data_IF_727684892174
#
_entry.id   IF_727684892174
#
_cell.length_a   1.000
_cell.length_b   1.000
_cell.length_c   1.000
_cell.angle_alpha   90.00
_cell.angle_beta   90.00
_cell.angle_gamma   90.00
#
_symmetry.space_group_name_H-M   'P 1'
#
loop_
_entity.id
_entity.type
_entity.pdbx_description
1 polymer ?
#
# COMPACT_ATOMS: atom_id res chain seq x y z
N UNK A 1 1.38 7.30 -11.22
CA UNK A 1 1.70 7.81 -10.54
C UNK A 1 0.37 8.82 -9.67
N UNK A 2 -0.17 9.28 -8.74
CA UNK A 2 -1.77 9.29 -8.64
C UNK A 2 -1.58 10.93 -7.43
N UNK A 3 -2.45 11.70 -8.14
CA UNK A 3 -1.82 13.18 -7.33
C UNK A 3 -2.72 13.41 -6.30
N UNK A 4 -2.14 13.64 -5.21
CA UNK A 4 -2.68 13.84 -3.32
C UNK A 4 -2.84 15.42 -3.43
N UNK A 5 -3.98 16.28 -3.60
CA UNK A 5 -4.14 17.69 -2.76
C UNK A 5 -3.21 18.14 -1.57
N UNK A 6 -2.23 16.75 -0.59
CA UNK A 6 -2.17 16.93 0.63
C UNK A 6 -0.44 17.54 0.36
N UNK A 7 0.91 17.92 1.67
CA UNK A 7 1.97 17.58 1.33
C UNK A 7 2.17 15.92 0.97
N UNK A 8 3.64 15.71 0.50
CA UNK A 8 4.06 14.66 0.80
C UNK A 8 3.97 14.01 1.76
N UNK A 9 4.50 14.87 3.62
CA UNK A 9 4.37 14.10 4.45
C UNK A 9 3.06 13.96 5.18
N UNK A 10 1.78 14.48 4.45
CA UNK A 10 0.38 14.35 4.93
C UNK A 10 -0.22 12.71 4.10
N UNK A 11 0.54 12.67 3.15
CA UNK A 11 0.37 11.60 1.93
C UNK A 11 1.22 9.93 2.72
N UNK A 12 2.30 10.69 3.37
CA UNK A 12 3.17 9.59 3.69
C UNK A 12 2.64 8.96 4.84
N UNK A 13 2.38 10.08 5.49
CA UNK A 13 2.08 9.60 7.75
C UNK A 13 0.71 8.90 7.18
N UNK A 14 -0.03 9.30 6.37
CA UNK A 14 -1.79 8.51 6.14
C UNK A 14 -1.15 7.20 5.74
N UNK A 15 -0.85 7.07 4.62
CA UNK A 15 -0.09 5.79 4.11
C UNK A 15 0.46 4.40 4.49
N UNK A 16 1.38 5.58 5.51
CA UNK A 16 2.05 3.99 5.99
C UNK A 16 1.50 3.22 7.54
N UNK A 17 0.65 4.22 7.34
CA UNK A 17 -0.27 3.58 8.88
C UNK A 17 -1.25 2.96 8.34
N UNK A 18 -0.88 1.29 8.96
CA UNK A 18 -1.71 0.25 8.63
C UNK A 18 -3.60 0.35 8.99
N UNK A 19 -3.17 1.04 9.96
CA UNK A 19 -4.95 0.81 10.69
C UNK A 19 -5.63 2.35 9.65
N UNK A 20 -4.59 2.65 8.42
CA UNK A 20 -5.82 3.74 7.94
C UNK A 20 -6.13 2.66 6.66
N UNK A 21 -5.30 1.81 6.40
CA UNK A 21 -5.35 0.91 5.29
C UNK A 21 -7.19 0.11 4.67
N UNK A 22 -7.82 0.23 5.77
CA UNK A 22 -9.36 -0.69 5.51
C UNK A 22 -10.18 0.90 4.67
N UNK A 23 -9.76 1.71 5.25
CA UNK A 23 -10.42 2.66 4.41
C UNK A 23 -10.54 3.34 2.71
N UNK A 24 -9.23 2.89 2.20
CA UNK A 24 -9.13 3.08 1.14
C UNK A 24 -8.87 2.02 0.39
N UNK A 25 -8.32 0.92 0.59
CA UNK A 25 -7.88 -0.41 -0.10
C UNK A 25 -9.10 -1.56 0.02
N UNK A 26 -9.72 -1.20 -0.99
CA UNK A 26 -11.04 -2.19 -1.69
C UNK A 26 -11.32 -3.57 -1.26
N UNK A 27 -9.98 -4.37 -1.28
CA UNK A 27 -10.27 -5.37 -0.92
C UNK A 27 -9.92 -6.12 0.44
N UNK A 28 -9.37 -4.95 1.19
CA UNK A 28 -9.35 -5.45 2.50
C UNK A 28 -10.25 -4.83 3.76
N UNK A 29 -10.72 -5.62 4.39
CA UNK A 29 -11.93 -5.85 5.80
C UNK A 29 -10.97 -5.03 6.68
N UNK A 30 -9.90 -5.51 7.02
CA UNK A 30 -9.14 -4.73 8.33
C UNK A 30 -8.05 -5.55 8.28
N UNK A 31 -7.08 -4.71 9.48
CA UNK A 31 -5.85 -4.94 9.57
C UNK A 31 -5.65 -5.47 11.16
N UNK A 32 -4.83 -6.31 11.40
CA UNK A 32 -4.59 -7.20 12.84
C UNK A 32 -3.22 -7.62 12.89
N UNK A 33 -3.50 -7.66 14.27
CA UNK A 33 -2.01 -7.65 14.47
C UNK A 33 -0.39 -6.49 14.57
N UNK A 34 -1.15 -5.76 14.37
CA UNK A 34 -0.24 -4.37 14.17
C UNK A 34 1.06 -4.66 15.26
N UNK A 35 2.45 -4.78 14.91
CA UNK A 35 3.36 -4.45 15.94
C UNK A 35 3.28 -2.58 16.23
N UNK A 36 4.16 -2.29 16.82
CA UNK A 36 4.56 -0.96 16.67
C UNK A 36 5.44 -0.31 16.11
N UNK A 37 5.27 1.23 15.55
CA UNK A 37 5.49 1.63 14.45
C UNK A 37 5.10 3.19 13.91
N UNK A 38 5.42 3.86 13.09
CA UNK A 38 5.72 3.01 11.83
C UNK A 38 7.46 2.90 12.09
N UNK A 39 7.80 2.14 11.29
CA UNK A 39 9.31 1.56 11.14
C UNK A 39 10.05 0.55 10.67
N UNK A 40 10.98 0.53 9.77
CA UNK A 40 11.47 -0.55 9.36
C UNK A 40 11.51 -2.36 10.11
N UNK A 41 11.16 -2.94 9.73
CA UNK A 41 10.35 -4.26 10.32
C UNK A 41 8.64 -4.37 11.29
N UNK A 42 8.36 -3.47 10.78
CA UNK A 42 6.76 -3.36 11.39
C UNK A 42 6.03 -4.24 10.54
N UNK A 43 5.41 -5.26 11.51
CA UNK A 43 4.45 -6.17 10.79
C UNK A 43 2.91 -5.90 11.32
N UNK A 44 2.21 -6.16 10.62
CA UNK A 44 0.99 -6.64 10.32
C UNK A 44 0.09 -7.98 9.42
N UNK A 45 -1.23 -7.76 9.99
CA UNK A 45 -2.00 -8.94 9.20
C UNK A 45 -3.04 -8.09 8.81
N UNK A 46 -2.96 -8.16 7.11
CA UNK A 46 -4.12 -7.99 6.17
C UNK A 46 -5.23 -8.85 5.99
N UNK A 47 -6.59 -8.82 6.30
CA UNK A 47 -7.54 -9.39 6.33
C UNK A 47 -8.62 -9.23 5.17
N UNK A 48 -8.27 -9.65 3.55
CA UNK A 48 -8.92 -9.44 2.49
C UNK A 48 -10.29 -9.97 2.33
N UNK A 49 -11.31 -9.86 1.93
CA UNK A 49 -12.32 -10.40 1.44
C UNK A 49 -12.22 -11.20 -0.06
N UNK A 50 -12.21 -12.41 -0.07
CA UNK A 50 -13.38 -13.16 0.97
C UNK A 50 -11.94 -14.06 1.67
N UNK A 51 -11.34 -13.07 2.36
CA UNK A 51 -10.64 -14.24 3.35
C UNK A 51 -9.14 -14.41 3.32
N UNK A 52 -8.34 -13.63 2.53
CA UNK A 52 -6.67 -14.05 2.80
C UNK A 52 -6.01 -13.16 3.71
N UNK A 53 -5.27 -13.90 4.56
CA UNK A 53 -4.34 -13.11 5.46
C UNK A 53 -3.73 -13.23 5.17
N UNK A 54 -2.81 -12.29 4.56
CA UNK A 54 -1.17 -11.85 3.85
C UNK A 54 -0.51 -11.50 5.35
N UNK A 55 1.05 -12.23 5.60
CA UNK A 55 1.66 -11.38 6.64
C UNK A 55 2.46 -10.55 6.02
N UNK A 56 1.81 -9.18 6.68
CA UNK A 56 3.08 -7.67 5.91
C UNK A 56 3.98 -7.43 6.70
N UNK A 57 5.03 -6.41 6.05
CA UNK A 57 6.18 -6.35 6.90
C UNK A 57 6.73 -4.49 5.90
N UNK A 58 6.97 -3.52 6.99
CA UNK A 58 7.86 -3.06 6.20
C UNK A 58 8.98 -3.12 6.05
N UNK A 59 9.54 -2.88 4.59
CA UNK A 59 11.01 -2.92 4.35
C UNK A 59 11.85 -1.84 4.25
N UNK A 60 11.08 -1.14 3.74
CA UNK A 60 11.97 0.11 3.62
C UNK A 60 11.16 1.56 4.04
N UNK A 61 11.82 2.36 4.77
CA UNK A 61 10.81 3.60 5.41
C UNK A 61 11.79 4.81 5.18
N UNK A 62 11.97 5.72 4.80
CA UNK A 62 11.99 7.44 4.38
C UNK A 62 11.03 8.30 4.08
N UNK A 63 10.83 8.91 5.24
CA UNK A 63 10.08 9.90 4.99
C UNK A 63 10.35 10.96 4.89
N UNK A 64 9.55 11.71 3.41
CA UNK A 64 8.69 11.49 3.14
C UNK A 64 8.79 10.79 1.84
N UNK A 65 9.54 10.52 1.07
CA UNK A 65 10.45 10.05 -0.04
C UNK A 65 9.52 8.91 -0.75
N UNK A 66 9.97 7.39 0.33
CA UNK A 66 9.57 6.05 0.00
C UNK A 66 9.57 5.23 1.46
N UNK A 67 8.04 4.78 1.28
CA UNK A 67 7.78 3.57 2.11
C UNK A 67 7.65 1.91 0.97
N UNK A 68 7.88 0.82 1.10
CA UNK A 68 8.45 -0.33 0.63
C UNK A 68 7.85 -1.44 1.87
N UNK A 69 6.75 -2.47 1.26
CA UNK A 69 6.60 -3.30 2.66
C UNK A 69 6.41 -4.46 1.52
N UNK A 70 6.13 -5.90 1.99
CA UNK A 70 6.20 -6.93 1.79
C UNK A 70 4.86 -7.75 2.50
N UNK A 71 4.11 -8.05 1.41
CA UNK A 71 3.21 -9.03 1.94
C UNK A 71 3.49 -10.64 1.56
N UNK A 72 2.61 -11.66 2.14
CA UNK A 72 3.56 -13.01 1.79
C UNK A 72 2.35 -14.08 2.50
N UNK A 73 1.73 -14.99 1.46
CA UNK A 73 0.81 -15.71 2.17
C UNK A 73 0.57 -17.24 0.80
N UNK A 74 0.55 -18.35 1.42
CA UNK A 74 0.27 -19.52 0.59
C UNK A 74 1.09 -19.23 -0.44
N UNK A 75 2.76 -19.10 -0.43
CA UNK A 75 3.90 -19.55 -1.68
C UNK A 75 3.44 -18.14 -2.31
N UNK A 76 2.95 -17.03 -2.14
CA UNK A 76 3.18 -15.81 -2.72
C UNK A 76 3.94 -14.65 -1.75
N UNK A 77 4.55 -14.01 -2.65
CA UNK A 77 4.91 -12.51 -1.98
C UNK A 77 4.35 -11.72 -2.99
N UNK A 78 4.05 -10.27 -2.44
CA UNK A 78 3.79 -8.95 -3.27
C UNK A 78 4.70 -8.46 -2.45
N UNK A 79 5.35 -7.33 -2.93
CA UNK A 79 5.98 -6.24 -2.84
C UNK A 79 5.57 -4.61 -3.33
N UNK A 80 5.41 -4.09 -2.66
CA UNK A 80 4.45 -2.64 -3.27
C UNK A 80 6.01 -1.76 -2.81
N UNK A 81 5.99 -1.05 -3.73
CA UNK A 81 6.56 0.29 -3.24
C UNK A 81 5.90 1.56 -3.62
N UNK A 82 5.84 2.78 -2.59
CA UNK A 82 5.39 4.02 -2.84
C UNK A 82 6.62 4.82 -3.18
N UNK A 83 6.46 5.87 -3.99
CA UNK A 83 7.31 6.80 -3.99
C UNK A 83 6.57 8.29 -3.76
N UNK A 84 7.14 9.19 -3.07
CA UNK A 84 6.49 10.57 -3.11
C UNK A 84 7.24 11.51 -3.72
N UNK A 85 6.59 12.26 -4.45
CA UNK A 85 7.08 13.66 -4.83
C UNK A 85 6.73 15.32 -4.66
N UNK A 86 6.97 15.98 -4.32
CA UNK A 86 6.20 17.53 -4.19
C UNK A 86 5.74 17.38 -5.68
N UNK A 87 4.69 17.99 -5.69
CA UNK A 87 4.31 18.80 -7.56
C UNK A 87 3.25 19.91 -6.82
N UNK A 88 3.10 20.60 -8.23
CA UNK A 88 2.16 21.77 -7.76
C UNK A 88 0.58 21.13 -6.97
N UNK A 89 0.55 21.91 -6.32
CA UNK A 89 -1.28 21.67 -5.72
C UNK A 89 -1.03 20.46 -4.25
N UNK A 90 0.57 19.93 -4.21
CA UNK A 90 0.56 18.87 -3.42
C UNK A 90 1.42 17.80 -3.64
N UNK A 91 0.88 16.65 -3.50
CA UNK A 91 1.78 15.03 -3.65
C UNK A 91 1.49 14.42 -4.98
N UNK A 92 2.69 13.84 -5.84
CA UNK A 92 2.81 12.82 -6.33
C UNK A 92 3.06 11.43 -5.95
N UNK A 93 2.16 10.55 -6.14
CA UNK A 93 2.78 9.33 -5.55
C UNK A 93 2.46 8.02 -6.66
N UNK A 94 3.57 7.60 -6.59
CA UNK A 94 4.16 6.66 -7.79
C UNK A 94 4.02 5.45 -6.97
N UNK A 95 3.16 4.76 -7.28
CA UNK A 95 3.14 2.91 -6.97
C UNK A 95 3.73 1.91 -7.60
N UNK A 96 4.86 1.20 -7.27
CA UNK A 96 5.97 -0.06 -8.18
C UNK A 96 5.05 -1.39 -7.31
N UNK A 97 4.42 -2.69 -7.73
CA UNK A 97 4.00 -3.45 -7.04
C UNK A 97 4.75 -4.52 -7.92
N UNK A 98 5.65 -6.12 -7.43
CA UNK A 98 5.72 -6.50 -7.83
C UNK A 98 5.18 -8.50 -7.29
N UNK A 99 4.69 -9.11 -7.67
CA UNK A 99 4.07 -10.32 -7.51
C UNK A 99 5.44 -11.76 -8.11
N UNK A 100 5.41 -12.29 -6.61
CA UNK A 100 5.95 -13.87 -7.24
C UNK A 100 5.59 -14.89 -6.33
N UNK A 101 5.53 -15.80 -6.66
CA UNK A 101 5.41 -16.64 -6.29
C UNK A 101 5.91 -18.21 -6.85
N UNK A 102 6.17 -19.68 -6.77
CA UNK A 102 7.02 -20.47 -6.29
C UNK A 102 6.05 -21.46 -6.90
N UNK A 103 6.43 -22.53 -7.65
CA UNK A 103 6.08 -23.88 -8.27
C UNK A 103 5.03 -23.50 -9.04
N UNK A 104 3.88 -24.48 -9.29
CA UNK A 104 2.97 -24.32 -10.45
C UNK A 104 2.17 -23.10 -10.63
N UNK A 105 2.47 -22.33 -9.29
CA UNK A 105 1.73 -20.55 -9.02
C UNK A 105 2.11 -19.72 -9.84
N UNK A 106 3.68 -20.08 -10.60
CA UNK A 106 4.10 -18.98 -10.91
C UNK A 106 3.98 -18.61 -12.86
N UNK A 107 3.43 -19.32 -13.14
CA UNK A 107 2.31 -18.42 -14.32
C UNK A 107 1.29 -17.48 -13.70
N UNK A 108 0.65 -17.65 -12.63
CA UNK A 108 -0.69 -16.94 -11.90
C UNK A 108 0.13 -15.80 -11.59
N UNK A 109 1.06 -15.42 -10.84
CA UNK A 109 1.67 -14.57 -10.36
C UNK A 109 1.92 -13.94 -11.40
N UNK A 110 2.55 -14.35 -12.56
CA UNK A 110 2.75 -13.64 -13.63
C UNK A 110 1.76 -12.37 -14.57
N UNK A 111 0.56 -13.28 -14.80
CA UNK A 111 -0.40 -12.57 -14.79
C UNK A 111 -1.06 -11.55 -13.93
N UNK A 112 -1.63 -12.10 -12.51
CA UNK A 112 -1.97 -11.09 -11.76
C UNK A 112 -0.71 -9.60 -11.54
N UNK A 113 0.55 -9.81 -12.04
CA UNK A 113 1.43 -8.94 -11.92
C UNK A 113 1.29 -7.43 -12.88
N UNK A 114 0.29 -7.93 -13.62
CA UNK A 114 0.21 -6.94 -15.46
C UNK A 114 -1.07 -6.16 -14.83
N UNK A 115 -1.83 -6.60 -13.98
CA UNK A 115 -3.19 -6.01 -13.07
C UNK A 115 -3.12 -5.25 -12.30
N UNK A 116 -2.32 -5.77 -11.36
CA UNK A 116 -1.42 -5.32 -9.75
C UNK A 116 -1.36 -3.52 -9.74
N UNK A 117 -0.41 -3.05 -10.73
CA UNK A 117 -0.32 -1.75 -10.51
C UNK A 117 -2.02 -0.91 -11.04
N UNK A 118 -2.75 -1.83 -11.55
CA UNK A 118 -3.98 -0.92 -11.85
C UNK A 118 -4.79 -1.09 -10.60
N UNK A 119 -5.27 -1.76 -9.92
CA UNK A 119 -6.09 -2.02 -8.47
C UNK A 119 -5.19 -1.25 -7.45
N UNK A 120 -3.59 -0.91 -7.44
CA UNK A 120 -3.20 0.01 -6.99
C UNK A 120 -3.65 1.16 -6.79
N UNK A 121 -4.20 1.99 -7.62
CA UNK A 121 -3.82 2.64 -8.81
C UNK A 121 -5.44 3.37 -8.25
N UNK A 122 -6.15 2.37 -7.95
CA UNK A 122 -7.59 2.88 -7.83
C UNK A 122 -7.79 3.02 -6.21
N UNK A 123 -7.24 2.41 -5.76
CA UNK A 123 -6.96 2.09 -3.88
C UNK A 123 -6.50 3.29 -4.26
N UNK A 124 -4.97 3.80 -4.19
CA UNK A 124 -4.80 5.29 -3.94
C UNK A 124 -5.11 6.51 -4.56
N UNK A 125 -6.03 6.10 -5.79
CA UNK A 125 -7.35 7.38 -6.00
C UNK A 125 -8.23 7.81 -4.60
N UNK A 126 -8.79 6.50 -4.42
CA UNK A 126 -9.32 6.27 -3.04
C UNK A 126 -9.07 7.20 -1.94
N UNK A 127 -7.28 6.72 -1.54
CA UNK A 127 -6.76 7.21 -0.22
C UNK A 127 -6.99 9.28 -0.90
N UNK A 128 -6.51 9.61 -1.52
CA UNK A 128 -6.13 10.83 -2.18
C UNK A 128 -7.77 11.68 -2.06
N UNK A 129 -8.57 10.82 -2.54
CA UNK A 129 -10.18 11.68 -2.26
C UNK A 129 -10.67 11.78 -0.68
N UNK A 130 -9.98 10.51 0.10
CA UNK A 130 -9.94 10.98 1.75
C UNK A 130 -9.50 11.87 2.21
N UNK A 131 -8.43 11.98 1.86
CA UNK A 131 -7.25 13.25 2.64
C UNK A 131 -7.92 14.52 2.28
N UNK A 132 -8.33 14.49 1.20
CA UNK A 132 -8.67 15.81 0.39
C UNK A 132 -9.53 16.14 0.99
N UNK A 133 -10.64 15.32 1.63
CA UNK A 133 -12.21 15.52 1.98
C UNK A 133 -11.90 15.34 3.50
N UNK A 134 -10.45 15.88 4.47
CA UNK A 134 -10.42 15.38 5.57
C UNK A 134 -9.80 16.89 5.83
N UNK A 135 -8.90 17.44 5.31
CA UNK A 135 -8.01 18.85 4.90
C UNK A 135 -9.18 20.00 4.81
N UNK A 136 -10.14 19.99 4.74
CA UNK A 136 -11.83 21.21 4.68
C UNK A 136 -12.24 21.46 6.10
N UNK A 137 -11.52 21.05 7.04
CA UNK A 137 -12.23 21.25 8.42
C UNK A 137 -11.58 22.30 9.06
#
# INVERSE_FOLDING_TARGET
>A
MVHFRVSPEAAFDYLVEPANRPAWQSSLARVEDVSPGPAVGQTWVDVTTPGLRPQMETTALDRPHRWTERGTWRGFSAELTLDFAPAPGGCEVEPTMTLRATGLAAPLARALSAAAPYAVRSDLKRAARLLAAGDGG
#
